data_IF_840780028078
#
_entry.id   IF_840780028078
#
_cell.length_a   1.000
_cell.length_b   1.000
_cell.length_c   1.000
_cell.angle_alpha   90.00
_cell.angle_beta   90.00
_cell.angle_gamma   90.00
#
_symmetry.space_group_name_H-M   'P 1'
#
loop_
_entity.id
_entity.type
_entity.pdbx_description
1 polymer ?
#
# COMPACT_ATOMS: atom_id res chain seq x y z
N UNK A 1 -7.67 -2.82 -19.80
CA UNK A 1 -6.46 -2.95 -19.22
C UNK A 1 -6.15 -2.59 -17.07
N UNK A 2 -5.57 -3.20 -17.07
CA UNK A 2 -4.78 -2.93 -15.77
C UNK A 2 -5.11 -1.92 -15.25
N UNK A 3 -4.72 -1.44 -14.28
CA UNK A 3 -4.89 -0.30 -13.35
C UNK A 3 -4.90 -0.80 -11.61
N UNK A 4 -3.80 0.80 -11.64
CA UNK A 4 -3.38 0.39 -9.81
C UNK A 4 -3.73 1.53 -9.17
N UNK A 5 -4.76 2.35 -7.87
CA UNK A 5 -4.82 3.06 -7.41
C UNK A 5 -4.86 3.07 -5.87
N UNK A 6 -3.94 4.03 -5.33
CA UNK A 6 -3.67 4.15 -3.80
C UNK A 6 -4.87 5.11 -3.46
N UNK A 7 -4.98 4.27 -1.91
CA UNK A 7 -5.86 5.00 -1.29
C UNK A 7 -5.71 4.87 0.05
N UNK A 8 -5.32 5.98 0.92
CA UNK A 8 -4.91 6.14 2.55
C UNK A 8 -6.64 6.17 3.34
N UNK A 9 -6.31 4.80 3.87
CA UNK A 9 -7.42 4.44 4.74
C UNK A 9 -7.30 5.40 6.44
N UNK A 10 -6.39 5.43 6.89
CA UNK A 10 -6.46 6.11 7.92
C UNK A 10 -4.76 6.36 8.43
N UNK A 11 -5.04 7.64 9.35
CA UNK A 11 -3.45 8.15 9.47
C UNK A 11 -3.84 8.34 11.37
N UNK A 12 -2.54 7.88 12.09
CA UNK A 12 -2.87 8.06 13.50
C UNK A 12 -1.71 8.69 13.99
N UNK A 13 -1.63 9.84 15.21
CA UNK A 13 -0.71 10.75 15.63
C UNK A 13 0.12 9.35 16.70
N UNK A 14 1.38 9.11 16.88
CA UNK A 14 2.08 8.19 17.47
C UNK A 14 3.35 9.21 18.21
N UNK A 15 3.13 10.55 18.63
CA UNK A 15 3.85 11.54 19.05
C UNK A 15 4.09 10.81 20.38
N UNK A 16 5.39 11.33 20.87
CA UNK A 16 5.92 11.09 22.39
C UNK A 16 6.54 12.74 22.47
N UNK A 17 6.42 12.83 23.71
CA UNK A 17 7.21 13.82 24.28
C UNK A 17 8.72 14.38 24.18
N UNK A 18 9.39 13.63 23.16
CA UNK A 18 10.34 13.61 22.42
C UNK A 18 10.63 13.77 20.94
N UNK A 19 9.27 12.86 20.28
CA UNK A 19 9.48 12.24 18.81
C UNK A 19 8.20 12.69 18.44
N UNK A 20 8.14 13.07 17.34
CA UNK A 20 6.62 13.52 16.50
C UNK A 20 6.55 12.38 15.02
N UNK A 21 5.71 11.12 15.08
CA UNK A 21 5.58 10.77 14.79
C UNK A 21 4.09 9.90 13.94
N UNK A 22 3.63 9.73 12.63
CA UNK A 22 2.52 9.42 12.70
C UNK A 22 2.30 7.93 11.71
N UNK A 23 0.96 7.21 12.16
CA UNK A 23 0.99 6.12 11.44
C UNK A 23 0.31 6.23 10.09
N UNK A 24 -0.01 5.28 9.47
CA UNK A 24 -0.80 5.61 7.80
C UNK A 24 -1.00 4.22 7.57
N UNK A 25 -2.39 4.04 7.38
CA UNK A 25 -3.04 2.81 6.69
C UNK A 25 -2.97 2.89 5.24
N UNK A 26 -2.34 2.15 4.58
CA UNK A 26 -2.50 2.28 2.85
C UNK A 26 -2.86 1.50 2.55
N UNK A 27 -4.10 1.52 1.32
CA UNK A 27 -4.71 0.48 0.50
C UNK A 27 -3.71 0.64 -0.55
N UNK A 28 -3.55 -0.08 -1.52
CA UNK A 28 -3.22 0.00 -3.18
C UNK A 28 -3.96 -1.41 -3.04
N UNK A 29 -5.06 -0.66 -4.51
CA UNK A 29 -6.03 -1.64 -5.44
C UNK A 29 -5.71 -1.83 -6.43
N UNK A 30 -5.77 -2.83 -6.97
CA UNK A 30 -5.04 -3.46 -8.41
C UNK A 30 -5.99 -4.27 -9.32
N UNK A 31 -6.76 -3.71 -10.32
CA UNK A 31 -7.34 -4.13 -11.31
C UNK A 31 -7.09 -4.62 -12.52
N UNK A 32 -7.19 -6.29 -12.76
CA UNK A 32 -7.47 -6.87 -13.82
C UNK A 32 -9.03 -7.30 -14.26
N UNK A 33 -8.77 -7.56 -15.98
CA UNK A 33 -9.66 -8.04 -16.72
C UNK A 33 -9.18 -8.93 -17.24
N UNK A 34 -8.75 -8.73 -18.54
CA UNK A 34 -8.32 -9.57 -19.39
C UNK A 34 -7.35 -10.49 -19.24
N UNK A 35 -5.88 -10.03 -17.98
CA UNK A 35 -5.50 -11.15 -17.78
C UNK A 35 -5.46 -12.36 -16.56
N UNK A 36 -6.73 -11.46 -15.69
CA UNK A 36 -7.03 -12.40 -14.94
C UNK A 36 -6.61 -12.54 -13.49
N UNK A 37 -6.50 -13.40 -12.43
CA UNK A 37 -6.49 -13.68 -11.63
C UNK A 37 -4.51 -13.54 -11.91
N UNK A 38 -4.20 -14.29 -12.85
CA UNK A 38 -3.01 -14.37 -12.54
C UNK A 38 -1.89 -13.12 -12.91
N UNK A 39 -2.48 -12.04 -13.59
CA UNK A 39 -2.03 -10.54 -13.82
C UNK A 39 -1.96 -10.13 -12.46
N UNK A 40 -3.21 -9.77 -11.69
CA UNK A 40 -3.16 -9.40 -10.95
C UNK A 40 -2.25 -9.49 -9.81
N UNK A 41 -1.99 -10.90 -9.66
CA UNK A 41 -1.02 -11.52 -8.67
C UNK A 41 0.65 -11.27 -9.03
N UNK A 42 0.69 -10.91 -10.15
CA UNK A 42 2.17 -10.53 -11.39
C UNK A 42 1.71 -9.20 -10.86
N UNK A 43 1.65 -8.16 -10.58
CA UNK A 43 1.35 -6.90 -10.68
C UNK A 43 1.80 -6.72 -9.06
N UNK A 44 0.80 -7.31 -7.94
CA UNK A 44 0.83 -7.31 -6.84
C UNK A 44 2.77 -7.52 -6.56
N UNK A 45 2.91 -8.66 -7.21
CA UNK A 45 4.34 -9.28 -6.33
C UNK A 45 5.22 -8.21 -6.62
N UNK A 46 5.11 -7.53 -7.69
CA UNK A 46 5.99 -6.22 -8.16
C UNK A 46 6.47 -4.91 -7.48
N UNK A 47 4.66 -4.51 -7.35
CA UNK A 47 5.02 -3.56 -6.23
C UNK A 47 5.20 -4.02 -4.51
N UNK A 48 4.93 -5.39 -4.39
CA UNK A 48 5.36 -5.70 -2.91
C UNK A 48 7.37 -6.00 -2.98
N UNK A 49 7.47 -5.90 -4.09
CA UNK A 49 9.14 -6.32 -3.95
C UNK A 49 9.84 -4.65 -4.70
N UNK A 50 9.11 -3.57 -5.19
CA UNK A 50 9.08 -2.53 -5.07
C UNK A 50 9.14 -1.70 -3.40
N UNK A 51 8.65 -1.88 -2.92
CA UNK A 51 8.44 -1.49 -1.61
C UNK A 51 8.74 -2.25 -0.19
N UNK A 52 9.19 -3.27 -0.38
CA UNK A 52 9.48 -4.05 0.52
C UNK A 52 10.68 -3.35 1.33
N UNK A 53 11.05 -3.22 2.54
CA UNK A 53 11.84 -2.04 3.32
C UNK A 53 12.36 -0.73 2.38
N UNK A 54 11.35 -0.47 2.08
CA UNK A 54 11.44 1.24 1.75
C UNK A 54 12.03 2.19 2.74
N UNK A 55 12.39 2.48 2.61
CA UNK A 55 12.89 4.08 3.65
C UNK A 55 13.03 5.07 2.72
N UNK A 56 12.76 6.31 3.02
CA UNK A 56 12.66 7.33 2.68
C UNK A 56 12.80 8.42 3.50
N UNK A 57 13.09 9.65 2.63
CA UNK A 57 13.31 11.15 2.90
C UNK A 57 12.45 11.69 2.76
N UNK A 58 11.96 12.57 3.14
CA UNK A 58 11.09 14.05 2.49
C UNK A 58 11.53 15.34 3.36
N UNK A 59 10.66 16.33 2.80
CA UNK A 59 11.23 17.72 3.09
C UNK A 59 11.36 17.49 4.59
N UNK A 60 9.89 17.40 5.15
CA UNK A 60 9.97 17.41 6.62
C UNK A 60 9.78 16.39 7.64
N UNK A 61 9.62 14.85 6.77
CA UNK A 61 9.06 13.84 7.12
C UNK A 61 10.44 12.70 6.48
N UNK A 62 10.55 11.62 7.46
CA UNK A 62 10.83 10.61 6.91
C UNK A 62 10.17 9.20 7.22
N UNK A 63 10.34 8.71 5.90
CA UNK A 63 9.22 7.14 6.10
C UNK A 63 10.65 6.58 6.70
N UNK A 64 10.11 5.69 7.86
CA UNK A 64 11.07 4.65 9.05
C UNK A 64 9.85 3.59 8.39
N UNK A 65 9.31 2.92 8.59
CA UNK A 65 8.89 1.71 8.46
C UNK A 65 7.74 1.63 7.10
N UNK A 66 7.64 0.45 6.15
CA UNK A 66 6.73 0.47 5.15
C UNK A 66 6.42 -1.06 5.68
N UNK A 67 5.38 -1.54 5.93
CA UNK A 67 5.18 -2.87 5.95
C UNK A 67 3.56 -3.61 5.65
N UNK A 68 3.69 -4.68 5.20
CA UNK A 68 2.43 -5.03 4.20
C UNK A 68 2.29 -6.27 5.45
N UNK A 69 0.54 -5.59 5.47
CA UNK A 69 -0.45 -6.26 6.85
C UNK A 69 -1.48 -7.16 5.72
N UNK A 70 -1.15 -7.23 5.02
CA UNK A 70 -2.92 -7.73 4.20
C UNK A 70 -2.48 -7.63 2.98
N UNK A 71 -3.11 -8.79 2.08
CA UNK A 71 -3.79 -8.85 0.67
C UNK A 71 -4.37 -10.03 0.46
N UNK A 72 -5.19 -9.48 -0.09
CA UNK A 72 -6.25 -10.39 -1.20
C UNK A 72 -6.45 -10.49 -2.64
N UNK A 73 -6.97 -11.48 -3.42
CA UNK A 73 -7.01 -10.79 -4.51
C UNK A 73 -8.70 -11.73 -5.20
N UNK A 74 -9.74 -10.94 -5.29
CA UNK A 74 -11.36 -11.18 -5.72
C UNK A 74 -11.72 -11.26 -6.99
N UNK A 75 -12.16 -12.38 -7.95
CA UNK A 75 -13.02 -11.96 -8.75
C UNK A 75 -14.08 -10.84 -7.94
N UNK A 76 -14.25 -9.28 -8.79
CA UNK A 76 -15.52 -8.72 -8.55
C UNK A 76 -16.48 -8.52 -10.14
N UNK A 77 -17.42 -8.98 -9.71
CA UNK A 77 -18.72 -9.19 -10.40
C UNK A 77 -19.46 -7.73 -11.12
N UNK A 78 -19.40 -6.94 -10.34
CA UNK A 78 -19.44 -5.31 -11.08
C UNK A 78 -18.15 -4.72 -12.05
N UNK A 79 -17.46 -5.16 -12.02
CA UNK A 79 -16.20 -4.97 -12.98
C UNK A 79 -16.22 -5.78 -13.79
N UNK A 80 -16.75 -7.09 -13.61
CA UNK A 80 -15.93 -8.08 -14.54
C UNK A 80 -14.90 -8.31 -14.75
N UNK A 81 -13.89 -8.58 -13.53
CA UNK A 81 -12.67 -9.08 -13.00
C UNK A 81 -12.00 -8.70 -12.38
N UNK A 82 -10.58 -9.26 -11.87
CA UNK A 82 -10.34 -9.04 -10.51
C UNK A 82 -9.73 -8.15 -10.10
N UNK A 83 -9.97 -8.22 -8.64
CA UNK A 83 -9.71 -6.93 -7.91
C UNK A 83 -8.49 -7.36 -6.56
N UNK A 84 -7.19 -6.58 -6.71
CA UNK A 84 -6.04 -7.20 -5.88
C UNK A 84 -6.06 -5.98 -4.56
N UNK A 85 -5.15 -6.57 -3.73
CA UNK A 85 -5.48 -5.23 -2.70
C UNK A 85 -4.43 -5.66 -1.96
N UNK A 86 -3.71 -4.63 -1.68
CA UNK A 86 -2.41 -4.77 -0.35
C UNK A 86 -2.61 -3.86 0.47
N UNK A 87 -2.76 -4.19 1.65
CA UNK A 87 -2.61 -3.26 2.89
C UNK A 87 -1.45 -3.32 3.35
N UNK A 88 -1.02 -1.85 3.45
CA UNK A 88 0.67 -1.19 3.80
C UNK A 88 0.46 -0.94 5.52
N UNK A 89 0.95 -0.72 6.18
CA UNK A 89 0.93 0.58 7.46
C UNK A 89 2.63 0.56 7.32
N UNK A 90 2.41 2.01 7.24
CA UNK A 90 3.54 3.25 6.88
C UNK A 90 4.19 3.96 8.84
N UNK A 91 4.94 4.35 9.05
CA UNK A 91 5.17 4.66 9.85
C UNK A 91 6.39 6.28 9.33
N UNK A 92 6.25 7.08 9.75
CA UNK A 92 6.98 8.25 9.57
C UNK A 92 7.16 9.05 10.93
N UNK A 93 8.17 9.62 10.74
CA UNK A 93 8.81 10.96 11.63
C UNK A 93 9.42 12.10 11.05
N UNK A 94 8.86 13.16 11.78
CA UNK A 94 9.58 14.55 11.85
C UNK A 94 10.75 14.29 11.89
N UNK A 95 11.40 15.07 11.06
CA UNK A 95 12.86 15.54 10.51
C UNK A 95 13.55 16.90 11.30
#
# INVERSE_FOLDING_TARGET
LPYVTLAQTVSYDWSTASESGREHLLTVHVWSRAGGRVEAHEIMEKIRLRLEGLTQDFASHRLVLLMLEFEDVRFDVAEDGYHGMLRYRALTEAV
#
